data_IF_761833322701
#
_entry.id   IF_761833322701
#
_cell.length_a   1.000
_cell.length_b   1.000
_cell.length_c   1.000
_cell.angle_alpha   90.00
_cell.angle_beta   90.00
_cell.angle_gamma   90.00
#
_symmetry.space_group_name_H-M   'P 1'
#
loop_
_entity.id
_entity.type
_entity.pdbx_description
1 polymer ?
#
# COMPACT_ATOMS: atom_id res chain seq x y z
N UNK A 1 2.79 -10.92 -10.44
CA UNK A 1 2.07 -9.93 -10.20
C UNK A 1 1.52 -10.25 -8.33
N UNK A 2 1.06 -9.54 -8.00
CA UNK A 2 0.45 -9.77 -6.83
C UNK A 2 -0.53 -9.43 -6.71
N UNK A 3 -1.58 -10.55 -7.36
CA UNK A 3 -2.99 -10.31 -7.97
C UNK A 3 -3.70 -10.70 -6.71
N UNK A 4 -4.02 -9.81 -5.60
CA UNK A 4 -4.96 -9.84 -4.48
C UNK A 4 -5.89 -8.64 -4.81
N UNK A 5 -7.36 -9.00 -4.83
CA UNK A 5 -8.16 -8.30 -4.84
C UNK A 5 -8.44 -7.55 -3.46
N UNK A 6 -7.69 -6.60 -4.25
CA UNK A 6 -7.80 -4.69 -2.58
C UNK A 6 -9.45 -4.02 -2.76
N UNK A 7 -9.85 -4.07 -2.05
CA UNK A 7 -11.08 -2.79 -1.88
C UNK A 7 -10.54 -1.62 -1.04
N UNK A 8 -11.44 -0.75 -0.97
CA UNK A 8 -11.28 0.35 0.03
C UNK A 8 -11.78 -0.51 1.35
N UNK A 9 -11.39 0.00 2.73
CA UNK A 9 -11.47 -0.80 3.59
C UNK A 9 -10.17 -1.53 4.27
N UNK A 10 -9.77 -2.49 2.85
CA UNK A 10 -8.74 -3.62 3.35
C UNK A 10 -7.75 -3.10 4.07
N UNK A 11 -7.14 -4.07 5.28
CA UNK A 11 -5.98 -4.38 5.56
C UNK A 11 -4.84 -3.94 4.57
N UNK A 12 -3.42 -3.94 4.67
CA UNK A 12 -2.39 -4.06 3.78
C UNK A 12 -0.92 -4.30 4.63
N UNK A 13 -0.15 -4.92 4.38
CA UNK A 13 1.21 -4.41 4.81
C UNK A 13 2.11 -4.69 3.97
N UNK A 14 3.05 -3.35 4.16
CA UNK A 14 4.19 -3.25 3.37
C UNK A 14 4.52 -4.49 3.24
N UNK A 15 5.44 -5.09 2.40
CA UNK A 15 6.53 -5.94 2.35
C UNK A 15 8.10 -5.40 1.59
N UNK A 16 7.80 -4.71 0.46
CA UNK A 16 9.11 -3.49 -0.05
C UNK A 16 8.83 -2.44 -0.64
N UNK A 17 9.54 -1.58 -0.77
CA UNK A 17 9.32 -0.85 -1.70
C UNK A 17 10.47 0.11 -2.42
N UNK A 18 10.88 0.66 -3.13
CA UNK A 18 12.18 1.26 -3.63
C UNK A 18 12.43 2.61 -3.67
N UNK A 19 11.08 3.08 -3.00
CA UNK A 19 10.56 4.88 -2.88
C UNK A 19 11.64 5.68 -1.90
N UNK A 20 12.39 6.15 -2.13
CA UNK A 20 13.37 7.09 -1.49
C UNK A 20 13.23 8.45 -0.60
N UNK A 21 11.17 8.47 -1.04
CA UNK A 21 10.77 9.70 -0.52
C UNK A 21 9.75 9.17 0.60
N UNK A 22 9.48 7.93 0.83
CA UNK A 22 8.72 7.41 2.53
C UNK A 22 9.72 6.84 3.48
N UNK A 23 9.19 6.93 4.44
CA UNK A 23 9.87 6.73 5.58
C UNK A 23 9.22 5.18 6.06
N UNK A 24 8.04 4.88 5.24
CA UNK A 24 7.86 3.78 5.49
C UNK A 24 8.61 2.20 5.42
N UNK A 25 8.63 1.36 6.49
CA UNK A 25 9.63 0.21 6.60
C UNK A 25 8.65 -0.97 6.21
N UNK A 26 9.22 -1.90 5.80
CA UNK A 26 8.70 -3.19 5.64
C UNK A 26 8.33 -3.67 6.95
N UNK A 27 6.68 -4.44 6.99
CA UNK A 27 5.96 -4.53 7.97
C UNK A 27 4.99 -3.71 8.40
N UNK A 28 5.26 -2.28 8.00
CA UNK A 28 4.29 -0.87 8.14
C UNK A 28 3.17 -1.85 7.73
N UNK A 29 1.71 -1.56 8.58
CA UNK A 29 0.95 -1.99 7.86
C UNK A 29 -0.63 -0.80 7.98
N UNK A 30 -1.52 -0.75 6.70
CA UNK A 30 -2.11 0.54 6.67
C UNK A 30 -3.82 -0.18 6.46
N UNK A 31 -4.32 1.02 6.00
CA UNK A 31 -6.03 0.51 5.71
C UNK A 31 -6.01 1.16 4.44
N UNK A 32 -6.48 0.25 3.11
CA UNK A 32 -7.06 0.92 1.50
C UNK A 32 -8.04 2.06 1.76
N UNK A 33 -7.59 3.41 1.56
CA UNK A 33 -8.22 4.49 1.47
C UNK A 33 -9.33 4.61 0.35
N UNK A 34 -8.68 4.66 -0.78
CA UNK A 34 -8.64 4.74 -2.28
C UNK A 34 -8.21 4.29 -3.24
N UNK A 35 -8.87 3.36 -3.82
CA UNK A 35 -8.07 2.97 -5.60
C UNK A 35 -8.30 3.72 -6.43
N UNK A 36 -7.57 4.53 -6.89
CA UNK A 36 -7.68 5.56 -8.28
C UNK A 36 -7.62 4.83 -9.73
N UNK A 37 -8.15 5.29 -10.38
CA UNK A 37 -8.23 5.09 -12.39
C UNK A 37 -6.81 4.35 -12.64
N UNK A 38 -5.65 4.87 -12.40
CA UNK A 38 -4.35 4.41 -12.59
C UNK A 38 -3.86 3.12 -11.80
N UNK A 39 -4.98 2.39 -10.92
CA UNK A 39 -4.64 1.46 -9.84
C UNK A 39 -3.63 1.88 -9.35
N UNK A 40 -3.77 2.88 -8.87
CA UNK A 40 -2.69 3.16 -7.12
C UNK A 40 -3.46 3.57 -5.90
N UNK A 41 -3.43 2.47 -5.31
CA UNK A 41 -3.93 1.64 -3.82
C UNK A 41 -3.15 3.02 -2.59
N UNK A 42 -4.10 3.68 -2.43
CA UNK A 42 -3.92 5.08 -1.43
C UNK A 42 -4.47 4.39 -0.38
N UNK A 43 -3.53 4.64 0.58
CA UNK A 43 -3.13 3.45 1.94
C UNK A 43 -2.89 4.68 3.05
N UNK A 44 -4.02 5.15 4.28
CA UNK A 44 -3.47 5.41 5.48
C UNK A 44 -2.95 4.61 6.17
N UNK A 45 -1.76 4.54 6.37
CA UNK A 45 -0.64 3.75 7.34
C UNK A 45 -1.00 4.19 8.90
N UNK A 46 -0.69 2.92 9.44
CA UNK A 46 -0.85 3.31 10.85
C UNK A 46 0.02 4.03 11.50
N UNK A 47 1.54 4.93 11.41
CA UNK A 47 1.85 5.53 11.64
C UNK A 47 1.00 7.24 11.14
N UNK A 48 0.63 7.23 10.44
CA UNK A 48 -0.34 8.19 9.93
C UNK A 48 0.17 9.21 8.76
N UNK A 49 0.90 8.72 8.31
CA UNK A 49 0.71 9.03 6.76
C UNK A 49 0.26 8.46 5.58
N UNK A 50 0.01 9.37 4.83
CA UNK A 50 -0.87 8.67 3.62
C UNK A 50 0.15 8.33 2.48
N UNK A 51 -0.14 7.28 1.92
CA UNK A 51 1.02 6.83 0.90
C UNK A 51 0.62 5.60 -0.14
N UNK A 52 0.48 6.23 -1.43
CA UNK A 52 -0.20 5.68 -2.40
C UNK A 52 0.82 3.96 -2.72
N UNK A 53 0.21 2.61 -2.91
CA UNK A 53 1.01 1.56 -3.19
C UNK A 53 1.25 1.58 -4.95
N UNK A 54 2.36 1.04 -5.66
CA UNK A 54 2.25 1.16 -6.89
C UNK A 54 2.26 -0.64 -6.98
N UNK A 55 1.22 -1.37 -7.99
CA UNK A 55 1.08 -2.54 -8.16
C UNK A 55 2.65 -3.28 -8.59
N UNK A 56 2.64 -2.61 -9.79
CA UNK A 56 4.06 -3.18 -10.54
C UNK A 56 5.61 -2.80 -9.55
N UNK A 57 5.21 -1.82 -8.80
CA UNK A 57 6.86 -1.11 -8.32
C UNK A 57 7.15 -2.13 -6.47
N UNK A 58 5.54 -2.06 -6.02
CA UNK A 58 5.54 -2.30 -4.99
C UNK A 58 5.41 -3.74 -4.05
N UNK A 59 6.03 -4.22 -3.53
CA UNK A 59 5.59 -5.59 -2.92
C UNK A 59 4.39 -5.24 -1.50
N UNK A 60 3.66 -5.57 -1.34
CA UNK A 60 2.67 -5.47 -0.12
C UNK A 60 2.30 -6.89 -0.47
N UNK A 61 1.31 -7.10 0.88
CA UNK A 61 -0.10 -8.09 0.92
C UNK A 61 -1.29 -7.73 1.85
N UNK A 62 -2.26 -8.41 1.26
CA UNK A 62 -3.63 -8.30 2.23
C UNK A 62 -3.12 -9.12 3.27
N UNK A 63 -3.95 -8.72 4.38
CA UNK A 63 -3.96 -9.27 5.79
C UNK A 63 -5.90 -9.53 6.18
#
# INVERSE_FOLDING_TARGET
MNNVDLNVGDRVKLIRTDDEYTHLKPGACGTVKHIDDMKQIHVVWDEGVVFALIPDLDIYEKI
#
